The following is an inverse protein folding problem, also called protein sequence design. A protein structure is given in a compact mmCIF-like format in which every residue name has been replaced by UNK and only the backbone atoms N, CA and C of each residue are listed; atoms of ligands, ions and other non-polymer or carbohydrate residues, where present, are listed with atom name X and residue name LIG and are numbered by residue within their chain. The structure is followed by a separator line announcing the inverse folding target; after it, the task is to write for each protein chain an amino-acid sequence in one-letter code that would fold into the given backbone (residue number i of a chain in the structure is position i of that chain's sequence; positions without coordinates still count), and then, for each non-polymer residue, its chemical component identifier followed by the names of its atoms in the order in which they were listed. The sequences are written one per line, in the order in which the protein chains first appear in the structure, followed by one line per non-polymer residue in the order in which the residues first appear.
data_IF_372236469373
#
_entry.id   IF_372236469373
#
_cell.length_a   1.000
_cell.length_b   1.000
_cell.length_c   1.000
_cell.angle_alpha   90.00
_cell.angle_beta   90.00
_cell.angle_gamma   90.00
#
_symmetry.space_group_name_H-M   'P 1'
#
loop_
_entity.id
_entity.type
_entity.pdbx_description
1 polymer ?
#
# COMPACT_ATOMS: atom_id res chain seq x y z
N UNK A 1 1.16 6.19 0.02
CA UNK A 1 -0.22 7.81 0.00
C UNK A 1 0.10 8.39 0.88
N UNK A 2 0.49 7.49 2.04
CA UNK A 2 0.06 8.21 3.72
C UNK A 2 1.15 9.16 3.78
N UNK A 3 2.49 9.36 3.38
CA UNK A 3 3.20 10.58 3.44
C UNK A 3 2.91 11.94 2.38
N UNK A 4 2.04 11.37 1.20
CA UNK A 4 1.29 13.00 0.86
C UNK A 4 0.00 13.78 1.76
N UNK A 5 0.00 12.69 2.73
CA UNK A 5 -0.87 13.91 3.55
C UNK A 5 -0.31 14.48 5.56
N UNK A 6 0.92 14.39 5.12
CA UNK A 6 1.54 14.66 6.51
C UNK A 6 2.06 16.20 6.47
N UNK A 7 1.73 16.91 5.35
CA UNK A 7 2.24 18.40 4.85
C UNK A 7 1.41 19.24 5.47
N UNK A 8 1.44 20.59 6.50
CA UNK A 8 0.93 21.41 6.88
C UNK A 8 -0.73 21.72 6.25
N UNK A 9 -0.51 21.87 4.84
CA UNK A 9 -1.88 22.26 4.34
C UNK A 9 -2.63 21.18 3.94
N UNK A 10 -2.27 19.89 4.27
CA UNK A 10 -2.70 18.61 3.69
C UNK A 10 -3.47 17.84 5.29
N UNK A 11 -2.36 18.02 5.86
CA UNK A 11 -2.62 17.15 7.91
C UNK A 11 -4.12 17.76 7.77
N UNK A 12 -4.27 19.06 7.61
CA UNK A 12 -5.81 19.39 8.42
C UNK A 12 -7.06 19.03 7.77
N UNK A 13 -6.69 18.57 6.94
CA UNK A 13 -8.32 18.11 5.95
C UNK A 13 -8.22 16.61 5.77
N UNK A 14 -7.04 16.14 6.43
CA UNK A 14 -7.15 14.24 6.35
C UNK A 14 -7.59 14.52 8.16
N UNK A 15 -7.13 15.37 9.25
CA UNK A 15 -8.05 14.89 10.62
C UNK A 15 -9.55 15.72 10.73
N UNK A 16 -10.04 16.45 9.27
CA UNK A 16 -11.49 16.41 9.78
C UNK A 16 -12.27 15.45 9.17
N UNK A 17 -11.05 14.93 8.28
CA UNK A 17 -11.96 13.44 7.78
C UNK A 17 -11.99 12.29 8.57
N UNK A 18 -10.90 12.03 9.76
CA UNK A 18 -11.06 11.11 10.49
C UNK A 18 -12.25 11.53 12.08
N UNK A 19 -12.39 12.71 12.03
CA UNK A 19 -13.10 13.28 13.13
C UNK A 19 -14.36 13.07 12.79
N UNK A 20 -14.81 12.81 11.12
CA UNK A 20 -16.36 12.78 11.13
C UNK A 20 -16.74 12.08 11.64
N UNK A 21 -18.18 11.93 11.38
CA UNK A 21 -19.38 11.08 12.55
C UNK A 21 -20.10 10.49 11.30
N UNK A 22 -20.04 11.74 10.04
CA UNK A 22 -20.99 10.64 9.36
C UNK A 22 -20.32 10.74 7.97
N UNK A 23 -20.95 9.83 7.04
CA UNK A 23 -19.93 9.66 5.54
C UNK A 23 -20.09 11.11 4.79
N UNK A 24 -21.71 11.97 4.72
CA UNK A 24 -21.06 13.13 4.46
C UNK A 24 -20.61 14.12 4.53
N UNK A 25 -20.11 14.34 6.41
CA UNK A 25 -19.36 14.99 6.86
C UNK A 25 -17.51 14.09 6.12
N UNK A 26 -17.57 13.21 6.07
CA UNK A 26 -16.53 12.79 5.63
C UNK A 26 -15.94 12.69 4.24
N UNK A 27 -16.95 12.70 3.40
CA UNK A 27 -17.12 13.09 1.92
C UNK A 27 -16.50 14.11 1.86
N UNK A 28 -17.01 15.76 2.68
CA UNK A 28 -16.72 16.87 2.50
C UNK A 28 -15.42 17.32 2.75
N UNK A 29 -14.77 16.68 3.69
CA UNK A 29 -13.61 16.66 4.10
C UNK A 29 -12.50 16.18 2.99
N UNK A 30 -12.86 14.44 2.61
CA UNK A 30 -12.18 14.01 1.30
C UNK A 30 -12.21 14.53 0.12
N UNK A 31 -13.42 15.31 -0.11
CA UNK A 31 -13.15 16.75 -1.36
C UNK A 31 -12.31 17.19 -1.33
N UNK A 32 -11.68 18.28 -0.34
CA UNK A 32 -10.44 18.83 0.21
C UNK A 32 -8.68 18.03 -0.23
N UNK A 33 -9.08 17.02 -0.08
CA UNK A 33 -8.06 16.25 -0.38
C UNK A 33 -8.06 15.86 -1.29
N UNK A 34 -9.03 15.50 -2.33
CA UNK A 34 -8.88 14.79 -4.13
C UNK A 34 -8.00 15.60 -4.61
N UNK A 35 -8.47 16.93 -5.12
CA UNK A 35 -7.84 17.53 -6.04
C UNK A 35 -6.07 17.49 -5.40
N UNK A 36 -5.12 17.68 -4.46
CA UNK A 36 -4.24 17.69 -4.09
C UNK A 36 -3.58 16.59 -4.01
N UNK A 37 -4.26 15.03 -3.96
CA UNK A 37 -3.58 14.00 -4.50
C UNK A 37 -3.62 13.72 -5.59
N UNK A 38 -4.41 14.09 -6.83
CA UNK A 38 -4.87 14.51 -8.10
C UNK A 38 -3.45 14.97 -8.43
N UNK A 39 -3.11 16.08 -8.08
CA UNK A 39 -1.84 16.93 -8.19
C UNK A 39 -0.64 16.14 -8.47
N UNK A 40 -0.42 15.53 -6.93
CA UNK A 40 0.80 14.37 -6.44
C UNK A 40 0.61 13.58 -7.74
N UNK A 41 -0.14 12.61 -8.37
CA UNK A 41 -0.51 11.67 -8.87
C UNK A 41 -0.12 12.27 -10.52
N UNK A 42 -0.79 13.18 -10.73
CA UNK A 42 -0.26 13.94 -11.95
C UNK A 42 1.53 14.37 -12.52
N UNK A 43 1.98 14.41 -11.07
CA UNK A 43 3.14 15.08 -11.21
C UNK A 43 4.42 13.65 -11.27
N UNK A 44 3.58 12.32 -10.52
CA UNK A 44 4.48 11.03 -10.92
C UNK A 44 4.14 10.54 -12.08
N UNK A 45 3.16 10.21 -12.60
CA UNK A 45 2.83 9.93 -13.88
C UNK A 45 3.50 11.04 -14.80
N UNK A 46 3.73 12.50 -15.09
CA UNK A 46 4.63 13.08 -15.51
C UNK A 46 6.15 12.60 -15.59
N UNK A 47 6.90 12.30 -14.61
CA UNK A 47 7.89 11.64 -14.13
C UNK A 47 8.58 10.37 -14.47
N UNK A 48 7.25 9.70 -14.62
CA UNK A 48 7.42 8.38 -14.87
C UNK A 48 7.55 7.95 -16.77
N UNK A 49 6.84 9.01 -17.41
CA UNK A 49 6.88 9.16 -18.91
C UNK A 49 6.18 7.78 -19.71
N UNK A 50 4.93 7.37 -18.77
CA UNK A 50 4.45 6.22 -19.76
C UNK A 50 4.91 4.70 -18.93
N UNK A 51 5.41 4.70 -17.88
CA UNK A 51 5.83 3.30 -17.24
C UNK A 51 4.97 3.43 -16.20
N UNK A 52 4.81 1.60 -15.69
CA UNK A 52 4.02 1.27 -14.93
C UNK A 52 4.11 2.33 -13.56
N UNK A 53 3.01 2.48 -12.65
CA UNK A 53 3.07 3.03 -11.47
C UNK A 53 1.77 2.29 -10.74
N UNK A 54 2.25 1.84 -9.75
CA UNK A 54 1.26 1.23 -8.61
C UNK A 54 1.22 1.83 -7.71
N UNK A 55 -0.34 2.62 -7.20
CA UNK A 55 -0.22 3.49 -6.07
C UNK A 55 -1.00 2.16 -5.50
N UNK A 56 -0.54 2.46 -4.02
CA UNK A 56 -1.05 1.87 -3.01
C UNK A 56 -2.19 2.75 -2.44
N UNK A 57 -3.36 2.16 -2.17
CA UNK A 57 -4.41 2.83 -1.36
C UNK A 57 -3.75 3.28 0.63
N UNK A 58 -4.07 4.51 0.87
CA UNK A 58 -4.57 4.18 2.95
C UNK A 58 -4.05 3.07 3.50
N UNK A 59 -3.13 3.26 3.71
CA UNK A 59 -2.57 1.94 4.11
C UNK A 59 -2.45 2.24 6.53
N UNK A 60 -1.93 3.00 7.05
CA UNK A 60 -1.67 3.56 8.12
C UNK A 60 -2.88 3.69 8.97
N UNK A 61 -3.05 2.93 10.22
CA UNK A 61 -4.08 3.19 11.09
C UNK A 61 -4.38 4.82 11.18
N UNK A 62 -5.89 5.30 11.66
CA UNK A 62 -6.31 6.71 11.24
C UNK A 62 -5.51 7.68 12.62
N UNK A 63 -5.19 6.91 13.25
CA UNK A 63 -4.59 7.23 14.99
C UNK A 63 -3.07 7.86 14.50
N UNK A 64 -2.51 7.79 13.59
CA UNK A 64 -0.90 8.25 13.73
C UNK A 64 -1.19 9.78 12.83
N UNK A 65 -2.28 10.30 12.23
CA UNK A 65 -2.58 11.54 11.54
C UNK A 65 -3.20 12.79 12.66
N UNK A 66 -3.48 11.82 14.07
CA UNK A 66 -4.55 12.88 14.78
C UNK A 66 -3.70 13.62 15.77
N UNK A 67 -3.24 15.17 16.23
CA UNK A 67 -2.14 15.15 17.43
C UNK A 67 -2.10 14.53 18.71
N UNK A 68 -0.96 14.43 19.62
CA UNK A 68 -1.00 14.07 21.07
C UNK A 68 -1.10 14.48 21.65
N UNK A 69 -0.56 16.09 21.18
CA UNK A 69 0.26 17.57 21.77
C UNK A 69 -1.84 18.05 22.36
N UNK A 70 -1.49 18.40 23.82
CA UNK A 70 -2.53 19.03 24.09
C UNK A 70 -3.37 20.88 23.37
N UNK A 71 -1.93 21.36 23.19
CA UNK A 71 -1.99 22.92 22.65
C UNK A 71 -2.79 22.43 20.86
N UNK A 72 -2.22 21.25 20.65
CA UNK A 72 -2.52 21.25 19.25
C UNK A 72 -3.84 19.97 18.61
N UNK A 73 -4.38 19.85 20.00
CA UNK A 73 -5.82 19.20 20.20
C UNK A 73 -6.28 20.57 20.01
N UNK A 74 -6.66 21.44 21.06
CA UNK A 74 -7.29 22.47 21.58
C UNK A 74 -7.54 23.12 20.39
N UNK A 75 -6.32 23.81 19.48
CA UNK A 75 -6.23 24.08 18.37
C UNK A 75 -6.94 23.38 17.21
N UNK A 76 -6.76 22.49 16.79
CA UNK A 76 -7.55 21.54 16.33
C UNK A 76 -9.09 21.56 16.40
N UNK A 77 -9.55 21.50 18.11
CA UNK A 77 -11.00 21.49 18.37
C UNK A 77 -11.65 22.88 18.10
N UNK A 78 -10.80 23.91 17.76
CA UNK A 78 -10.99 25.04 17.88
C UNK A 78 -11.47 25.53 16.40
N UNK A 79 -10.35 25.03 15.77
CA UNK A 79 -10.39 25.09 14.04
C UNK A 79 -12.03 24.27 13.12
N UNK A 80 -12.24 23.26 13.97
CA UNK A 80 -13.43 22.19 13.88
C UNK A 80 -14.55 22.53 14.61
N UNK A 81 -14.83 23.78 15.32
CA UNK A 81 -15.62 24.16 16.23
C UNK A 81 -16.33 22.88 16.83
N UNK A 82 -15.54 22.05 17.44
CA UNK A 82 -15.49 20.78 18.48
C UNK A 82 -15.09 21.06 19.94
N UNK A 83 -15.65 20.59 20.73
CA UNK A 83 -15.15 21.24 22.06
C UNK A 83 -13.69 20.11 22.62
N UNK A 84 -12.64 20.57 23.35
CA UNK A 84 -11.99 19.68 23.65
C UNK A 84 -12.08 18.20 23.88
N UNK A 85 -12.62 18.23 24.56
CA UNK A 85 -13.35 16.65 25.44
C UNK A 85 -13.67 15.72 24.29
N UNK A 86 -14.65 16.15 23.66
CA UNK A 86 -15.18 15.49 22.31
C UNK A 86 -13.79 15.30 21.32
N UNK A 87 -13.06 16.11 21.24
CA UNK A 87 -11.84 15.83 20.08
C UNK A 87 -11.03 14.54 21.01
N UNK A 88 -11.04 15.11 22.29
CA UNK A 88 -10.37 13.88 22.98
C UNK A 88 -10.62 12.47 23.15
N UNK A 89 -12.29 12.29 23.42
CA UNK A 89 -12.76 11.27 23.00
C UNK A 89 -13.00 10.82 21.20
N UNK A 90 -12.78 11.42 20.56
CA UNK A 90 -12.80 10.71 19.71
C UNK A 90 -11.25 10.38 19.19
N UNK A 91 -10.05 11.00 20.15
CA UNK A 91 -8.86 10.37 19.54
C UNK A 91 -8.14 9.04 20.24
N UNK A 92 -9.25 8.83 21.15
CA UNK A 92 -8.99 7.97 22.38
C UNK A 92 -9.72 6.76 21.68
N UNK A 93 -10.95 6.99 21.19
CA UNK A 93 -11.30 5.62 20.32
C UNK A 93 -10.45 5.12 19.05
N UNK A 94 -9.80 5.92 18.68
CA UNK A 94 -8.68 5.55 17.34
C UNK A 94 -7.63 5.09 17.93
N UNK A 95 -7.40 4.62 19.61
CA UNK A 95 -6.10 3.95 19.97
C UNK A 95 -6.00 2.47 20.16
N UNK A 96 -5.58 1.93 19.58
CA UNK A 96 -5.16 -0.20 19.36
C UNK A 96 -4.23 0.33 20.38
N UNK A 97 -4.73 -1.32 21.15
CA UNK A 97 -3.28 -2.03 21.49
C UNK A 97 -2.39 -2.38 20.62
N UNK A 98 -2.53 -2.56 19.52
CA UNK A 98 -2.25 -3.26 18.58
C UNK A 98 -2.05 -2.55 16.94
N UNK A 99 -1.80 -1.76 16.78
CA UNK A 99 -2.38 -0.87 15.51
C UNK A 99 -1.65 -1.72 13.99
N UNK A 100 -1.21 -2.05 13.90
CA UNK A 100 -0.61 -3.09 13.02
C UNK A 100 -1.18 -4.48 12.55
N UNK A 101 -1.92 -4.83 13.80
CA UNK A 101 -2.92 -6.06 13.54
C UNK A 101 -4.50 -5.41 13.74
N UNK A 102 -4.48 -3.95 13.52
CA UNK A 102 -5.68 -3.21 14.01
C UNK A 102 -6.63 -2.56 12.28
N UNK A 103 -7.32 -1.54 12.82
CA UNK A 103 -8.21 -0.84 11.74
C UNK A 103 -7.27 -0.05 11.01
N UNK A 104 -6.56 -0.61 10.03
CA UNK A 104 -5.66 -0.36 8.45
C UNK A 104 -6.07 -1.22 7.30
N UNK A 105 -5.36 -0.34 6.61
CA UNK A 105 -5.55 -1.10 5.30
C UNK A 105 -6.99 -0.85 4.49
N UNK A 106 -7.28 -2.29 3.82
CA UNK A 106 -8.60 -2.69 3.45
C UNK A 106 -9.67 -2.87 4.36
N UNK A 107 -9.20 -2.56 5.80
CA UNK A 107 -10.37 -2.43 6.54
C UNK A 107 -11.13 -1.41 6.88
N UNK A 108 -9.78 -0.35 6.83
CA UNK A 108 -10.99 1.20 6.59
C UNK A 108 -11.55 1.53 5.54
N UNK A 109 -11.04 1.18 4.06
CA UNK A 109 -12.00 0.77 2.83
C UNK A 109 -12.99 0.10 3.38
N UNK A 110 -13.25 -1.07 3.73
CA UNK A 110 -14.33 -1.57 3.90
C UNK A 110 -15.61 -1.04 4.86
N UNK A 111 -14.67 -0.51 5.82
CA UNK A 111 -15.53 0.49 7.22
C UNK A 111 -16.34 2.15 6.50
N UNK A 112 -14.94 2.44 5.84
CA UNK A 112 -15.12 3.58 5.06
C UNK A 112 -15.38 3.68 3.88
N UNK A 113 -15.91 3.15 2.78
CA UNK A 113 -15.66 3.20 1.51
C UNK A 113 -15.43 4.54 0.32
N UNK A 114 -15.56 5.59 1.05
CA UNK A 114 -15.49 6.54 0.43
C UNK A 114 -14.22 7.24 0.59
N UNK A 115 -13.16 6.45 1.27
CA UNK A 115 -11.85 6.58 1.48
C UNK A 115 -11.54 6.32 -0.26
N UNK A 116 -11.50 5.20 -0.32
CA UNK A 116 -10.93 4.26 -1.70
C UNK A 116 -12.01 4.83 -2.82
N UNK A 117 -13.14 5.27 -2.64
CA UNK A 117 -13.89 6.22 -3.59
C UNK A 117 -12.69 7.39 -3.88
N UNK A 118 -12.20 8.03 -2.95
CA UNK A 118 -11.71 9.69 -3.43
C UNK A 118 -10.39 9.44 -4.23
N UNK A 119 -9.36 8.53 -2.96
CA UNK A 119 -8.27 8.01 -3.64
C UNK A 119 -8.28 7.39 -5.33
N UNK A 120 -9.39 6.49 -5.77
CA UNK A 120 -9.60 6.28 -6.88
C UNK A 120 -9.98 7.11 -7.83
N UNK A 121 -10.86 8.31 -7.53
CA UNK A 121 -10.99 8.96 -8.08
C UNK A 121 -9.95 10.42 -8.70
N UNK A 122 -9.00 10.35 -7.66
CA UNK A 122 -8.00 11.16 -7.57
C UNK A 122 -6.60 10.64 -8.67
N UNK A 123 -6.93 9.33 -8.62
CA UNK A 123 -5.32 8.30 -9.65
C UNK A 123 -6.03 8.60 -10.98
N UNK A 124 -7.44 8.08 -11.01
CA UNK A 124 -8.04 7.73 -12.56
C UNK A 124 -7.97 9.65 -13.28
N UNK A 125 -8.30 10.33 -12.45
CA UNK A 125 -8.44 11.89 -13.21
C UNK A 125 -6.99 12.42 -13.45
N UNK A 126 -6.06 12.06 -12.51
CA UNK A 126 -4.85 12.21 -12.90
C UNK A 126 -3.92 11.39 -13.86
N UNK A 127 -4.13 10.60 -14.26
CA UNK A 127 -4.24 9.55 -15.22
C UNK A 127 -4.58 10.52 -16.22
N UNK A 128 -5.80 10.43 -16.53
CA UNK A 128 -6.67 10.60 -17.66
C UNK A 128 -6.32 12.56 -17.58
N UNK A 129 -5.95 13.33 -17.11
CA UNK A 129 -5.57 14.63 -17.55
C UNK A 129 -3.97 14.32 -18.10
N UNK A 130 -2.94 13.51 -17.69
CA UNK A 130 -1.88 13.04 -17.62
C UNK A 130 -1.62 13.06 -19.34
N UNK A 131 -2.91 11.88 -19.86
CA UNK A 131 -2.96 11.53 -21.35
C UNK A 131 -3.26 11.98 -22.13
N UNK A 132 -3.96 13.03 -21.48
CA UNK A 132 -4.79 14.07 -22.51
C UNK A 132 -3.26 15.01 -23.02
N UNK A 133 -2.65 15.82 -22.13
CA UNK A 133 -1.16 16.36 -22.28
C UNK A 133 -0.20 15.80 -23.04
N UNK A 134 -0.64 14.20 -22.71
CA UNK A 134 0.97 13.44 -23.95
C UNK A 134 0.00 12.08 -24.21
N UNK A 135 -0.47 12.39 -25.58
CA UNK A 135 -0.82 11.50 -26.17
C UNK A 135 -0.25 9.82 -26.65
N UNK A 136 1.13 10.06 -26.78
CA UNK A 136 2.05 9.26 -27.06
C UNK A 136 2.02 8.16 -25.75
N UNK A 137 1.78 8.57 -24.54
CA UNK A 137 2.10 8.09 -23.32
C UNK A 137 1.52 6.83 -23.17
N UNK A 138 1.77 5.51 -23.02
CA UNK A 138 0.55 4.63 -22.37
C UNK A 138 0.60 4.72 -20.72
N UNK A 139 -0.57 5.10 -20.14
CA UNK A 139 -0.80 4.80 -18.74
C UNK A 139 -1.56 4.15 -18.82
N UNK A 140 -1.48 3.61 -17.74
CA UNK A 140 -2.28 2.42 -17.26
C UNK A 140 -2.29 2.41 -15.94
N UNK A 141 -3.09 3.07 -15.21
CA UNK A 141 -2.95 3.00 -13.29
C UNK A 141 -2.95 1.54 -12.60
N UNK A 142 -2.43 1.09 -11.66
CA UNK A 142 -2.18 0.18 -11.13
C UNK A 142 -2.67 0.54 -9.70
N UNK A 143 -3.84 0.12 -9.26
CA UNK A 143 -4.44 0.08 -7.69
C UNK A 143 -4.12 -0.71 -6.78
N UNK A 144 -3.30 -0.61 -5.69
CA UNK A 144 -3.19 -1.76 -4.97
C UNK A 144 -3.57 -1.36 -3.20
N UNK A 145 -4.59 -3.15 -3.51
CA UNK A 145 -5.42 -2.84 -1.78
C UNK A 145 -4.64 -3.05 -0.83
N UNK A 146 -4.44 -2.50 0.38
CA UNK A 146 -3.18 -3.05 1.04
C UNK A 146 -3.72 -3.61 2.26
N UNK A 147 -3.27 -4.78 2.66
CA UNK A 147 -3.71 -5.34 3.76
C UNK A 147 -4.83 -6.92 3.38
N UNK A 148 -4.62 -6.80 2.58
CA UNK A 148 -5.65 -8.14 2.19
C UNK A 148 -5.59 -9.50 2.51
N UNK A 149 -6.53 -10.49 3.50
CA UNK A 149 -6.46 -11.26 4.11
C UNK A 149 -7.62 -12.38 3.75
N UNK A 150 -8.04 -11.83 2.91
CA UNK A 150 -9.86 -12.75 2.53
C UNK A 150 -10.46 -12.18 0.78
N UNK A 151 -10.67 -12.87 0.11
CA UNK A 151 -10.97 -12.41 -0.79
C UNK A 151 -11.50 -11.84 -1.18
N UNK A 152 -12.93 -11.98 -0.24
CA UNK A 152 -14.20 -10.89 -0.22
C UNK A 152 -13.66 -9.56 0.08
N UNK A 153 -12.73 -9.58 1.33
CA UNK A 153 -12.73 -8.01 1.26
C UNK A 153 -11.45 -6.96 -0.22
N UNK A 154 -10.99 -8.11 -0.59
CA UNK A 154 -10.71 -7.26 -2.29
C UNK A 154 -12.00 -7.19 -3.02
N UNK A 155 -12.95 -8.44 -3.03
CA UNK A 155 -13.79 -8.29 -3.87
C UNK A 155 -15.11 -7.17 -3.63
N UNK A 156 -14.76 -6.59 -2.54
CA UNK A 156 -15.74 -5.44 -1.88
C UNK A 156 -14.77 -3.74 -2.22
N UNK A 157 -13.60 -3.73 -1.74
CA UNK A 157 -13.29 -2.96 -2.35
C UNK A 157 -13.11 -2.57 -3.77
N UNK A 158 -12.44 -3.26 -4.32
CA UNK A 158 -12.51 -3.51 -6.17
C UNK A 158 -13.93 -2.76 -6.45
N UNK A 159 -15.17 -3.93 -5.95
CA UNK A 159 -16.28 -3.15 -6.52
C UNK A 159 -16.56 -1.34 -6.37
N UNK A 160 -15.97 -0.79 -5.33
CA UNK A 160 -15.67 0.59 -5.07
C UNK A 160 -15.36 1.30 -5.94
N UNK A 161 -13.95 0.83 -6.47
CA UNK A 161 -12.87 1.31 -7.19
C UNK A 161 -13.38 1.35 -8.48
N UNK A 162 -14.04 -0.32 -9.51
CA UNK A 162 -14.39 0.02 -10.62
C UNK A 162 -15.92 0.45 -10.89
N UNK A 163 -16.32 0.85 -9.34
CA UNK A 163 -17.43 1.91 -9.92
C UNK A 163 -17.15 3.01 -10.52
N UNK A 164 -16.19 3.91 -9.41
CA UNK A 164 -15.55 5.07 -9.58
C UNK A 164 -15.27 5.49 -10.71
N UNK A 165 -13.72 4.21 -10.95
CA UNK A 165 -13.24 4.31 -12.17
C UNK A 165 -14.15 4.69 -13.59
N UNK A 166 -14.55 3.39 -13.58
CA UNK A 166 -15.55 3.52 -14.74
C UNK A 166 -16.61 4.40 -14.99
N UNK A 167 -17.27 5.01 -13.80
CA UNK A 167 -18.13 6.21 -14.21
C UNK A 167 -17.05 7.22 -14.66
N UNK A 168 -15.94 8.24 -14.33
CA UNK A 168 -14.66 8.90 -14.23
C UNK A 168 -14.30 8.68 -15.68
N UNK A 169 -14.26 7.86 -16.20
CA UNK A 169 -13.22 7.24 -17.48
C UNK A 169 -14.46 7.28 -18.57
N UNK A 170 -15.78 6.68 -18.51
CA UNK A 170 -17.00 7.27 -18.83
C UNK A 170 -17.72 8.90 -18.97
N UNK A 171 -17.40 9.23 -18.21
CA UNK A 171 -17.77 11.02 -18.37
C UNK A 171 -16.82 11.65 -19.53
N UNK A 172 -15.23 11.15 -18.95
CA UNK A 172 -13.94 11.75 -20.09
C UNK A 172 -14.64 11.61 -21.61
N UNK A 173 -15.41 10.28 -21.89
CA UNK A 173 -15.38 9.70 -22.90
C UNK A 173 -13.98 9.23 -23.79
N UNK A 174 -13.11 8.49 -22.47
CA UNK A 174 -11.86 7.91 -22.63
C UNK A 174 -11.90 6.20 -22.56
N UNK A 175 -11.08 5.77 -23.36
CA UNK A 175 -10.95 4.23 -23.49
C UNK A 175 -9.82 4.22 -22.66
N UNK A 176 -9.23 4.41 -21.03
CA UNK A 176 -8.57 4.47 -20.04
C UNK A 176 -8.71 2.97 -20.02
N UNK A 177 -7.88 1.99 -19.94
CA UNK A 177 -7.86 0.69 -18.80
C UNK A 177 -7.06 1.30 -17.72
N UNK A 178 -7.14 0.59 -16.68
CA UNK A 178 -6.70 0.28 -15.09
C UNK A 178 -6.22 -1.13 -14.67
N UNK A 179 -5.50 -1.57 -13.77
CA UNK A 179 -6.00 -2.75 -12.93
C UNK A 179 -6.04 -2.35 -11.53
N UNK A 180 -6.64 -3.55 -10.83
CA UNK A 180 -6.78 -3.64 -9.52
C UNK A 180 -6.20 -4.37 -9.02
N UNK A 181 -5.05 -5.05 -8.21
CA UNK A 181 -4.42 -5.83 -7.50
C UNK A 181 -4.30 -5.54 -6.11
N UNK A 182 -3.51 -6.37 -5.23
CA UNK A 182 -3.94 -6.29 -3.57
C UNK A 182 -1.84 -6.41 -3.63
N UNK A 183 -1.53 -5.86 -2.37
CA UNK A 183 -0.20 -6.54 -1.70
C UNK A 183 -0.61 -7.63 -0.92
N UNK A 184 0.30 -9.21 -1.15
CA UNK A 184 0.08 -10.26 -0.38
C UNK A 184 0.69 -9.97 1.09
N UNK A 185 0.68 -9.70 2.17
CA UNK A 185 1.42 -9.46 3.08
C UNK A 185 0.96 -9.72 4.14
N UNK A 186 -0.50 -10.46 4.21
CA UNK A 186 -0.54 -11.12 5.34
C UNK A 186 -0.58 -13.03 5.08
N UNK A 187 0.05 -13.36 6.08
CA UNK A 187 0.20 -15.00 6.14
C UNK A 187 -0.86 -16.02 5.31
N UNK A 188 -2.12 -15.38 5.91
CA UNK A 188 -2.90 -15.83 5.24
C UNK A 188 -3.73 -15.82 3.94
N UNK A 189 -3.09 -14.84 3.17
CA UNK A 189 -3.22 -14.50 2.05
C UNK A 189 -2.41 -14.92 1.20
N UNK A 190 -1.23 -15.37 1.42
CA UNK A 190 -0.08 -16.12 0.81
C UNK A 190 -0.90 -17.87 0.84
N UNK A 191 -1.35 -18.39 1.79
CA UNK A 191 -1.97 -19.80 1.63
C UNK A 191 -2.77 -19.61 0.56
N UNK A 192 -3.78 -18.37 0.63
CA UNK A 192 -5.04 -18.36 -0.54
C UNK A 192 -5.30 -17.65 -1.04
N UNK A 193 -3.98 -17.53 -1.55
CA UNK A 193 -3.68 -16.05 -3.18
C UNK A 193 -4.09 -17.13 -4.77
N UNK A 194 -4.25 -18.89 -4.43
CA UNK A 194 -5.25 -18.83 -5.78
C UNK A 194 -6.72 -18.27 -5.98
N UNK A 195 -7.03 -17.87 -4.45
CA UNK A 195 -8.67 -17.49 -4.80
C UNK A 195 -8.63 -15.84 -4.67
N UNK A 196 -7.55 -15.02 -4.06
CA UNK A 196 -7.56 -14.38 -4.18
C UNK A 196 -6.77 -13.48 -5.64
N UNK A 197 -6.26 -14.25 -6.44
CA UNK A 197 -6.05 -13.94 -7.82
C UNK A 197 -7.16 -14.07 -8.92
N UNK A 198 -8.48 -14.79 -7.91
CA UNK A 198 -9.74 -14.50 -9.25
C UNK A 198 -10.28 -12.85 -9.31
N UNK A 199 -9.48 -12.23 -7.93
CA UNK A 199 -10.28 -10.88 -7.88
C UNK A 199 -8.72 -9.79 -8.38
N UNK A 200 -7.51 -10.02 -8.13
CA UNK A 200 -6.27 -9.64 -8.17
C UNK A 200 -5.89 -9.64 -10.01
N UNK A 201 -5.55 -8.46 -10.42
CA UNK A 201 -4.86 -8.55 -11.61
C UNK A 201 -3.38 -8.63 -11.04
N UNK A 202 -2.65 -8.37 -9.95
CA UNK A 202 -1.53 -8.36 -9.61
C UNK A 202 -1.30 -8.64 -8.30
N UNK A 203 -0.29 -8.72 -7.55
CA UNK A 203 0.29 -9.31 -6.83
C UNK A 203 1.37 -8.29 -6.13
N UNK A 204 1.34 -7.44 -4.94
CA UNK A 204 2.93 -7.02 -4.58
C UNK A 204 3.09 -7.78 -3.35
N UNK A 205 4.26 -8.28 -3.41
CA UNK A 205 4.48 -9.03 -1.40
C UNK A 205 5.13 -8.03 -0.75
N UNK A 206 4.19 -7.99 -0.05
CA UNK A 206 4.67 -6.53 1.40
C UNK A 206 5.29 -7.16 2.44
N UNK A 207 6.72 -7.46 2.27
CA UNK A 207 7.33 -8.42 3.11
C UNK A 207 7.70 -7.73 4.45
N UNK A 208 7.66 -6.49 4.61
CA UNK A 208 7.99 -6.04 6.06
C UNK A 208 6.79 -6.28 6.92
N UNK A 209 5.16 -6.55 6.84
CA UNK A 209 4.14 -6.87 7.49
C UNK A 209 4.13 -8.71 7.28
N UNK A 210 4.51 -9.10 6.13
CA UNK A 210 4.43 -10.48 5.76
C UNK A 210 6.20 -10.93 6.96
N UNK A 211 6.96 -10.32 6.94
CA UNK A 211 7.80 -11.18 8.07
C UNK A 211 7.37 -10.80 9.42
N UNK A 212 6.91 -9.42 9.42
CA UNK A 212 6.17 -9.93 11.17
C UNK A 212 5.35 -10.45 11.40
N UNK A 213 4.50 -11.21 10.66
CA UNK A 213 3.57 -11.79 10.89
C UNK A 213 3.87 -13.36 11.05
N UNK A 214 4.89 -13.53 9.98
CA UNK A 214 5.19 -14.94 10.30
C UNK A 214 6.12 -15.15 11.08
N UNK A 215 7.15 -14.26 11.48
CA UNK A 215 7.82 -14.24 13.15
C UNK A 215 7.06 -14.16 14.31
N UNK A 216 5.82 -13.62 13.83
CA UNK A 216 5.26 -13.27 15.45
C UNK A 216 5.54 -12.63 16.10
N UNK A 217 6.95 -11.14 15.29
CA UNK A 217 6.93 -10.05 16.36
C UNK A 217 6.82 -8.99 15.16
N UNK A 218 6.61 -7.88 16.05
CA UNK A 218 6.52 -6.57 16.11
C UNK A 218 8.31 -5.98 15.29
N UNK A 219 8.26 -5.49 14.15
CA UNK A 219 9.15 -4.38 13.82
C UNK A 219 9.31 -3.30 14.81
N UNK A 220 8.60 -2.55 15.20
CA UNK A 220 8.84 -1.74 16.36
C UNK A 220 9.57 -2.03 17.57
N UNK A 221 9.15 -3.31 18.12
CA UNK A 221 9.69 -3.97 19.05
C UNK A 221 10.22 -5.08 19.29
N UNK A 222 10.77 -5.35 18.13
CA UNK A 222 11.58 -6.78 18.24
C UNK A 222 13.00 -5.68 18.49
N UNK A 223 13.91 -4.60 18.16
CA UNK A 223 14.80 -4.41 19.01
C UNK A 223 15.35 -4.52 20.37
N UNK A 224 14.22 -4.66 21.36
CA UNK A 224 14.08 -5.21 22.92
C UNK A 224 15.56 -6.47 23.11
N UNK A 225 14.77 -7.07 21.91
CA UNK A 225 15.03 -8.63 22.23
C UNK A 225 16.60 -8.86 21.32
N UNK A 226 16.04 -8.20 20.09
CA UNK A 226 16.90 -8.92 18.61
C UNK A 226 18.29 -9.31 18.94
N UNK A 227 19.13 -7.95 19.70
CA UNK A 227 20.43 -8.06 20.25
C UNK A 227 21.09 -9.12 20.56
N UNK A 228 20.14 -9.86 21.71
CA UNK A 228 20.11 -11.30 22.19
C UNK A 228 20.15 -12.73 21.29
N UNK A 229 20.00 -12.11 20.25
CA UNK A 229 19.13 -13.40 19.04
C UNK A 229 21.01 -13.25 17.89
N UNK A 230 21.20 -12.08 18.29
CA UNK A 230 22.16 -12.11 17.72
C UNK A 230 23.24 -12.40 18.21
N UNK A 231 23.62 -12.04 19.32
CA UNK A 231 24.79 -12.62 20.22
C UNK A 231 25.10 -13.98 20.44
N UNK A 232 24.03 -14.97 20.64
CA UNK A 232 23.38 -16.02 20.61
C UNK A 232 23.86 -16.86 19.27
N UNK A 233 23.59 -16.16 18.55
CA UNK A 233 23.66 -16.79 16.80
C UNK A 233 22.38 -17.48 16.54
N UNK A 234 21.41 -17.08 17.25
CA UNK A 234 19.90 -17.78 16.82
C UNK A 234 19.70 -16.96 15.09
N UNK A 235 19.81 -15.94 14.97
CA UNK A 235 19.98 -15.35 13.41
C UNK A 235 20.95 -14.81 13.18
N UNK A 236 21.30 -14.93 12.13
CA UNK A 236 22.91 -14.65 11.31
C UNK A 236 22.58 -12.77 11.07
N UNK A 237 21.45 -12.11 10.75
CA UNK A 237 21.14 -11.14 10.10
C UNK A 237 19.49 -10.66 10.41
N UNK A 238 19.21 -9.64 10.46
CA UNK A 238 17.75 -8.85 10.57
C UNK A 238 16.94 -9.42 9.49
N UNK A 239 15.80 -9.77 9.99
CA UNK A 239 14.76 -10.40 8.99
C UNK A 239 14.11 -9.47 8.49
N UNK A 240 14.19 -8.32 8.74
CA UNK A 240 13.75 -7.41 8.33
C UNK A 240 14.70 -6.41 7.20
N UNK A 241 15.99 -6.66 7.66
CA UNK A 241 16.89 -5.88 5.97
C UNK A 241 16.76 -7.25 4.72
N UNK A 242 16.89 -8.48 5.53
CA UNK A 242 16.99 -9.81 4.38
C UNK A 242 16.25 -10.71 4.33
N UNK A 243 15.21 -11.28 2.80
CA UNK A 243 14.18 -11.76 3.36
C UNK A 243 14.90 -13.34 4.15
N UNK A 244 14.15 -13.60 4.78
CA UNK A 244 13.95 -15.15 5.33
C UNK A 244 13.46 -15.98 4.20
N UNK A 245 14.61 -16.65 3.53
CA UNK A 245 13.81 -17.49 2.59
C UNK A 245 13.14 -18.93 2.60
N UNK A 246 14.06 -19.35 3.77
CA UNK A 246 13.26 -20.71 4.52
C UNK A 246 11.95 -20.49 5.18
N UNK A 247 10.91 -19.41 5.67
CA UNK A 247 9.88 -19.46 6.21
C UNK A 247 9.03 -18.32 5.51
N UNK A 248 9.39 -17.03 5.52
CA UNK A 248 8.90 -16.07 4.12
C UNK A 248 8.78 -16.29 3.06
N UNK A 249 9.92 -16.78 2.63
CA UNK A 249 10.33 -16.81 0.81
C UNK A 249 9.08 -18.15 0.73
N UNK A 250 9.08 -19.23 1.43
CA UNK A 250 8.17 -20.31 1.22
C UNK A 250 6.88 -19.74 1.12
N UNK A 251 6.55 -19.00 2.11
CA UNK A 251 5.18 -17.91 1.42
C UNK A 251 4.98 -17.59 0.25
N UNK A 252 6.10 -16.57 -0.08
CA UNK A 252 6.04 -15.74 -1.48
C UNK A 252 5.71 -16.58 -2.47
N UNK A 253 6.74 -17.33 -2.51
CA UNK A 253 7.01 -18.51 -3.68
C UNK A 253 5.09 -19.01 -3.40
N UNK A 254 4.59 -19.62 -2.09
CA UNK A 254 3.89 -20.57 -2.55
C UNK A 254 2.78 -19.47 -3.56
N UNK A 255 2.30 -18.20 -2.72
CA UNK A 255 1.38 -17.27 -3.21
C UNK A 255 1.67 -17.21 -4.54
N UNK A 256 3.04 -17.11 -5.24
CA UNK A 256 3.47 -16.53 -6.49
C UNK A 256 2.93 -17.61 -7.66
N UNK A 257 3.35 -19.24 -7.23
CA UNK A 257 2.17 -20.67 -7.76
C UNK A 257 0.71 -20.56 -8.10
N UNK A 258 0.58 -20.12 -6.73
CA UNK A 258 -1.33 -20.33 -6.61
C UNK A 258 -1.54 -19.22 -7.25
N UNK A 259 -0.82 -18.28 -7.31
CA UNK A 259 -1.74 -16.75 -8.23
C UNK A 259 -1.50 -17.32 -9.41
N UNK A 260 -0.51 -17.79 -10.32
CA UNK A 260 -0.58 -18.27 -11.41
C UNK A 260 -1.24 -19.73 -11.84
N UNK A 261 -1.44 -20.13 -10.82
CA UNK A 261 -2.41 -21.20 -11.14
C UNK A 261 -3.28 -20.82 -11.29
N UNK A 262 -4.22 -19.77 -11.52
CA UNK A 262 -5.71 -18.90 -11.42
C UNK A 262 -5.43 -17.72 -12.74
N UNK A 263 -4.42 -17.04 -12.36
CA UNK A 263 -4.34 -16.45 -13.49
C UNK A 263 -2.68 -16.29 -13.69
N UNK A 264 -2.82 -16.98 -14.90
CA UNK A 264 -0.93 -17.49 -15.63
C UNK A 264 -0.95 -16.24 -15.88
N UNK A 265 -0.85 -15.02 -16.02
CA UNK A 265 -0.39 -13.57 -16.71
C UNK A 265 -0.12 -12.81 -15.43
N UNK A 266 -0.81 -13.10 -14.28
CA UNK A 266 -1.03 -12.64 -12.99
C UNK A 266 0.70 -11.49 -13.11
N UNK A 267 1.11 -10.28 -12.71
CA UNK A 267 2.09 -9.56 -12.35
C UNK A 267 2.81 -10.06 -11.12
N UNK A 268 3.69 -10.22 -11.05
CA UNK A 268 3.99 -10.42 -9.40
C UNK A 268 5.15 -9.51 -9.15
N UNK A 269 5.70 -8.93 -8.23
CA UNK A 269 6.25 -8.28 -7.72
C UNK A 269 6.72 -7.87 -6.24
N UNK A 270 7.91 -7.67 -5.78
CA UNK A 270 7.91 -7.57 -4.26
C UNK A 270 8.00 -5.84 -3.73
N UNK A 271 8.00 -5.62 -2.56
CA UNK A 271 8.04 -4.16 -2.08
C UNK A 271 8.16 -4.52 -0.83
N UNK A 272 9.30 -3.50 -0.10
CA UNK A 272 9.52 -3.86 1.62
C UNK A 272 11.10 -3.57 1.30
N UNK A 273 11.38 -3.28 2.77
CA UNK A 273 12.89 -3.51 2.37
C UNK A 273 14.11 -3.92 2.59
N UNK A 274 13.52 -5.29 2.06
CA UNK A 274 14.29 -6.75 1.44
C UNK A 274 14.31 -6.37 0.28
N UNK A 275 13.47 -5.84 -0.73
CA UNK A 275 13.50 -5.20 -2.16
C UNK A 275 14.96 -4.80 -3.19
N UNK A 276 15.90 -4.39 -1.81
CA UNK A 276 16.95 -4.11 -2.31
C UNK A 276 18.31 -4.47 -1.53
N UNK A 277 17.71 -5.96 -1.41
CA UNK A 277 19.04 -6.61 -1.24
C UNK A 277 18.93 -8.12 -2.39
N UNK A 278 20.70 -7.89 -2.29
CA UNK A 278 21.34 -9.05 -3.31
C UNK A 278 20.63 -10.09 -3.07
N UNK A 279 20.36 -10.96 -2.18
CA UNK A 279 19.98 -12.24 -2.27
C UNK A 279 18.50 -12.24 -2.32
N UNK A 280 17.96 -11.54 -2.23
CA UNK A 280 16.24 -11.30 -2.08
C UNK A 280 16.51 -11.02 -3.59
N UNK A 281 16.76 -10.06 -4.47
CA UNK A 281 16.60 -9.78 -5.28
C UNK A 281 16.78 -10.94 -6.49
N UNK A 282 17.54 -11.97 -6.10
CA UNK A 282 18.72 -12.78 -6.69
C UNK A 282 17.14 -14.11 -6.43
N UNK A 283 17.01 -14.34 -5.40
CA UNK A 283 15.54 -15.46 -4.74
C UNK A 283 14.85 -14.62 -5.75
N UNK A 284 14.04 -13.54 -6.04
CA UNK A 284 13.09 -12.63 -6.29
C UNK A 284 13.00 -13.27 -8.54
N UNK A 285 14.04 -13.62 -8.69
CA UNK A 285 14.39 -13.74 -9.79
C UNK A 285 13.89 -15.13 -10.15
N UNK A 286 14.38 -15.67 -9.38
CA UNK A 286 14.48 -17.85 -9.29
C UNK A 286 12.37 -18.26 -9.20
N UNK A 287 12.45 -17.50 -8.34
CA UNK A 287 10.50 -17.45 -8.42
C UNK A 287 9.55 -17.03 -9.68
N UNK A 288 10.48 -16.25 -10.30
CA UNK A 288 9.98 -15.28 -11.67
C UNK A 288 9.02 -14.20 -10.87
N UNK A 289 9.70 -13.31 -10.31
CA UNK A 289 8.78 -12.55 -10.23
C UNK A 289 9.04 -11.13 -11.42
N UNK A 290 8.49 -10.62 -11.70
CA UNK A 290 8.29 -9.31 -12.80
C UNK A 290 8.66 -8.18 -12.37
N UNK A 291 9.16 -7.63 -11.21
CA UNK A 291 9.89 -6.78 -10.86
C UNK A 291 10.10 -6.58 -9.73
N UNK A 292 10.91 -5.86 -8.80
CA UNK A 292 11.31 -5.74 -7.43
C UNK A 292 11.22 -4.01 -7.01
N UNK A 293 10.55 -3.35 -5.86
CA UNK A 293 10.55 -2.30 -5.67
C UNK A 293 11.26 -1.94 -4.56
N UNK A 294 12.54 -0.96 -4.44
CA UNK A 294 13.07 -0.65 -3.48
C UNK A 294 13.41 1.17 -3.47
N UNK A 295 13.58 1.40 -1.97
CA UNK A 295 14.06 2.64 -1.97
C UNK A 295 15.38 3.49 -3.31
N UNK A 296 15.15 4.70 -3.86
CA UNK A 296 16.03 4.75 -4.40
C UNK A 296 17.80 5.04 -4.71
N UNK A 297 17.70 4.74 -3.63
CA UNK A 297 19.54 4.97 -3.24
C UNK A 297 19.92 3.11 -3.65
N UNK A 298 19.18 2.25 -3.46
CA UNK A 298 19.10 0.83 -3.71
C UNK A 298 19.20 0.58 -5.07
N UNK A 299 18.10 1.44 -5.99
CA UNK A 299 18.21 1.08 -7.45
C UNK A 299 19.23 0.61 -8.25
N UNK A 300 21.36 1.41 -7.84
CA UNK A 300 21.67 0.39 -8.78
C UNK A 300 22.21 -0.48 -8.22
N UNK A 301 22.09 -1.21 -7.08
CA UNK A 301 22.76 -2.58 -6.14
C UNK A 301 21.30 -3.27 -6.90
N UNK A 302 20.19 -3.18 -6.98
CA UNK A 302 19.07 -4.17 -7.25
C UNK A 302 19.43 -4.01 -8.54
N UNK A 303 19.61 -3.32 -9.68
CA UNK A 303 19.66 -4.12 -11.09
C UNK A 303 21.09 -4.53 -11.22
N UNK A 304 22.04 -4.31 -10.86
CA UNK A 304 23.49 -5.20 -11.00
C UNK A 304 23.17 -6.76 -10.21
N UNK A 305 22.33 -6.59 -8.79
CA UNK A 305 21.95 -8.22 -8.25
C UNK A 305 21.21 -8.69 -9.16
N UNK A 306 19.78 -7.93 -9.75
CA UNK A 306 19.04 -8.48 -11.59
C UNK A 306 19.85 -8.87 -12.67
N UNK A 307 21.01 -8.54 -12.83
CA UNK A 307 21.55 -8.70 -13.66
C UNK A 307 22.52 -10.00 -13.31
N UNK A 308 23.34 -10.52 -11.91
CA UNK A 308 23.85 -11.49 -11.60
C UNK A 308 23.03 -12.57 -11.99
N UNK A 309 21.85 -12.64 -11.06
CA UNK A 309 21.08 -13.75 -11.14
C UNK A 309 20.64 -14.22 -12.55
N UNK A 310 20.26 -13.34 -13.65
CA UNK A 310 20.37 -13.48 -15.13
C UNK A 310 21.55 -14.36 -15.36
N UNK A 311 22.47 -13.74 -15.47
CA UNK A 311 23.95 -14.84 -16.17
C UNK A 311 23.98 -15.96 -15.78
N UNK A 312 23.76 -16.10 -13.84
CA UNK A 312 23.93 -17.05 -13.63
C UNK A 312 22.86 -18.60 -13.63
N UNK A 313 21.71 -18.04 -14.34
CA UNK A 313 20.76 -18.78 -14.98
C UNK A 313 20.86 -19.50 -16.37
N UNK A 314 21.66 -18.27 -16.69
CA UNK A 314 22.64 -19.13 -17.79
C UNK A 314 23.56 -19.99 -17.90
N UNK A 315 23.92 -20.18 -17.97
CA UNK A 315 25.50 -21.29 -16.99
C UNK A 315 24.78 -22.54 -16.63
#
# INVERSE_FOLDING_TARGET
TEHMFFEADRIKAMREMIVSETSEQREKALAKLEPIQQADFEAIYEAMKGRPVTIRLLDPPLHEFVPTDPKDIAELAKEMGLTVEHLNQVISSLHEFNPMMGHRGCRLDVTFPEIAKMQTAAIIKAALAVRSRRPAWKIVPEIMVPLVGEEKELAFVKSVIDKTARKIIKEAGSDMTYKVGTMIEIPRAALTADAIAKEAEFFSFGTNDLTQMTFGFSRDDAGKFLASYYDRKIYESDPFSKLDQAGVGRLVKMAAELGRETRPDIKLGICGEQGGDPSTVAFCHKIGLTYVSCSPFRVPIARLAAAQAAIKDEQ
#
